data_IF_278929767961
#
_entry.id   IF_278929767961
#
_cell.length_a   1.000
_cell.length_b   1.000
_cell.length_c   1.000
_cell.angle_alpha   90.00
_cell.angle_beta   90.00
_cell.angle_gamma   90.00
#
_symmetry.space_group_name_H-M   'P 1'
#
loop_
_entity.id
_entity.type
_entity.pdbx_description
1 polymer ?
#
# COMPACT_ATOMS: atom_id res chain seq x y z
N UNK A 1 24.55 -20.86 29.70
CA UNK A 1 23.79 -22.23 29.74
C UNK A 1 23.13 -21.89 28.58
N UNK A 2 24.01 -22.09 27.71
CA UNK A 2 22.51 -21.23 26.69
C UNK A 2 22.29 -22.51 25.86
N UNK A 3 21.83 -23.71 26.67
CA UNK A 3 20.80 -24.51 25.82
C UNK A 3 18.93 -24.27 25.67
N UNK A 4 18.99 -23.05 26.33
CA UNK A 4 17.40 -22.37 25.95
C UNK A 4 17.21 -21.77 24.68
N UNK A 5 18.40 -21.50 24.33
CA UNK A 5 18.40 -20.56 22.72
C UNK A 5 17.70 -21.61 21.62
N UNK A 6 18.40 -22.82 21.28
CA UNK A 6 17.61 -23.37 20.62
C UNK A 6 16.61 -24.10 20.59
N UNK A 7 15.96 -24.53 22.18
CA UNK A 7 15.30 -24.96 22.65
C UNK A 7 13.39 -23.87 22.09
N UNK A 8 13.96 -22.90 22.70
CA UNK A 8 13.21 -21.90 22.11
C UNK A 8 12.80 -21.37 20.61
N UNK A 9 14.34 -21.82 19.77
CA UNK A 9 14.17 -21.61 18.22
C UNK A 9 12.84 -22.75 17.28
N UNK A 10 13.44 -23.65 18.07
CA UNK A 10 12.66 -24.82 18.17
C UNK A 10 10.99 -24.83 18.08
N UNK A 11 10.42 -24.43 19.07
CA UNK A 11 9.16 -24.41 19.93
C UNK A 11 8.56 -22.97 19.22
N UNK A 12 9.23 -21.99 18.76
CA UNK A 12 8.68 -20.75 18.24
C UNK A 12 8.33 -21.24 16.33
N UNK A 13 9.39 -21.81 15.91
CA UNK A 13 9.65 -22.11 14.91
C UNK A 13 7.87 -23.40 14.66
N UNK A 14 7.89 -24.13 15.67
CA UNK A 14 6.45 -25.32 15.86
C UNK A 14 5.04 -24.50 15.64
N UNK A 15 5.74 -23.53 16.46
CA UNK A 15 3.64 -22.19 16.79
C UNK A 15 3.62 -21.68 15.61
N UNK A 16 4.30 -21.44 15.21
CA UNK A 16 4.32 -20.51 13.32
C UNK A 16 3.71 -21.18 12.44
N UNK A 17 4.01 -23.12 12.43
CA UNK A 17 3.13 -24.20 12.16
C UNK A 17 1.82 -24.08 12.28
N UNK A 18 1.68 -24.31 13.34
CA UNK A 18 0.72 -24.53 14.52
C UNK A 18 -0.50 -23.81 14.66
N UNK A 19 -0.24 -22.57 14.54
CA UNK A 19 -0.74 -20.81 14.55
C UNK A 19 -1.35 -21.01 12.88
N UNK A 20 -0.88 -21.19 11.55
CA UNK A 20 -0.93 -20.65 10.26
C UNK A 20 0.14 -19.92 9.36
N UNK A 21 0.75 -19.56 10.83
CA UNK A 21 1.69 -18.29 10.00
C UNK A 21 2.76 -19.15 9.11
N UNK A 22 3.43 -20.04 8.99
CA UNK A 22 4.03 -20.61 8.24
C UNK A 22 3.70 -22.05 7.67
N UNK A 23 3.84 -22.44 6.40
CA UNK A 23 3.57 -23.97 6.33
C UNK A 23 4.87 -24.57 5.90
N UNK A 24 4.82 -26.53 5.95
CA UNK A 24 5.77 -26.48 5.54
C UNK A 24 5.73 -27.45 4.03
N UNK A 25 6.51 -26.99 2.98
CA UNK A 25 6.42 -27.79 1.78
C UNK A 25 7.98 -27.95 1.64
N UNK A 26 7.80 -29.42 1.31
CA UNK A 26 8.89 -30.20 0.79
C UNK A 26 9.55 -29.99 2.16
N UNK A 27 9.43 -29.82 3.05
CA UNK A 27 10.55 -29.70 4.13
C UNK A 27 11.38 -28.24 4.56
N UNK A 28 10.55 -27.77 3.81
CA UNK A 28 11.32 -26.14 3.86
C UNK A 28 9.88 -24.74 4.74
N UNK A 29 10.26 -25.08 5.37
CA UNK A 29 9.39 -23.29 5.90
C UNK A 29 8.97 -22.34 5.12
N UNK A 30 7.75 -21.87 5.25
CA UNK A 30 7.51 -20.96 3.86
C UNK A 30 6.25 -19.96 4.76
N UNK A 31 5.62 -18.69 4.39
CA UNK A 31 4.82 -18.04 4.96
C UNK A 31 3.38 -18.11 3.89
N UNK A 32 2.70 -18.59 4.76
CA UNK A 32 1.16 -19.16 4.33
C UNK A 32 0.71 -18.43 3.25
N UNK A 33 0.25 -18.61 2.34
CA UNK A 33 -0.46 -17.33 1.70
C UNK A 33 -1.77 -16.29 2.73
N UNK A 34 -2.09 -17.20 3.58
CA UNK A 34 -3.20 -16.54 4.25
C UNK A 34 -2.14 -15.06 5.32
N UNK A 35 -1.23 -15.86 5.90
CA UNK A 35 -0.53 -14.88 6.61
C UNK A 35 -0.09 -13.53 5.80
N UNK A 36 0.65 -13.88 4.55
CA UNK A 36 0.90 -13.04 3.58
C UNK A 36 0.29 -11.76 3.33
N UNK A 37 -1.05 -12.57 3.06
CA UNK A 37 -2.01 -11.48 2.37
C UNK A 37 -2.71 -10.49 3.84
N UNK A 38 -2.48 -11.16 5.23
CA UNK A 38 -3.21 -10.64 6.38
C UNK A 38 -2.12 -9.25 6.65
N UNK A 39 -0.99 -9.67 6.47
CA UNK A 39 0.64 -8.80 7.08
C UNK A 39 0.58 -7.39 5.69
N UNK A 40 0.53 -8.03 4.30
CA UNK A 40 0.19 -6.63 3.55
C UNK A 40 -0.88 -5.94 3.32
N UNK A 41 -1.92 -6.45 4.49
CA UNK A 41 -3.67 -5.78 4.59
C UNK A 41 -2.91 -4.91 5.65
N UNK A 42 -2.66 -5.43 7.07
CA UNK A 42 -2.23 -4.69 8.31
C UNK A 42 -0.85 -3.77 7.88
N UNK A 43 -0.44 -3.57 6.87
CA UNK A 43 0.16 -2.67 6.38
C UNK A 43 0.23 -1.82 5.38
N UNK A 44 -1.55 -1.97 5.02
CA UNK A 44 -2.36 -0.89 3.30
C UNK A 44 -1.20 -0.89 2.76
N UNK A 45 -0.99 -2.29 2.34
CA UNK A 45 -0.11 -2.90 1.35
C UNK A 45 1.04 -1.66 1.12
N UNK A 46 1.89 -1.44 1.74
CA UNK A 46 3.25 -0.49 1.73
C UNK A 46 4.45 -1.44 2.09
N UNK A 47 4.16 -2.49 2.92
CA UNK A 47 5.16 -3.70 3.27
C UNK A 47 4.36 -5.00 2.68
N UNK A 48 5.73 -5.89 2.11
CA UNK A 48 5.58 -7.17 1.65
C UNK A 48 6.39 -8.45 2.05
N UNK A 49 6.06 -9.71 2.80
CA UNK A 49 6.98 -10.69 3.16
C UNK A 49 7.40 -10.84 2.07
N UNK A 50 8.82 -11.46 1.95
CA UNK A 50 9.56 -11.74 1.39
C UNK A 50 9.65 -13.47 0.78
N UNK A 51 9.81 -14.03 0.01
CA UNK A 51 9.67 -15.40 -0.23
C UNK A 51 10.79 -15.99 -0.10
N UNK A 52 11.15 -15.90 1.31
CA UNK A 52 12.24 -16.77 1.60
C UNK A 52 12.27 -17.74 2.51
N UNK A 53 13.16 -18.76 3.00
CA UNK A 53 12.70 -20.02 4.00
C UNK A 53 12.56 -19.55 5.15
N UNK A 54 12.05 -19.75 5.79
CA UNK A 54 11.24 -19.56 6.92
C UNK A 54 11.93 -20.07 8.33
N UNK A 55 13.27 -20.78 8.38
CA UNK A 55 13.62 -21.76 9.56
C UNK A 55 14.78 -20.76 10.17
N UNK A 56 14.09 -20.29 11.24
CA UNK A 56 14.88 -19.52 12.43
C UNK A 56 15.85 -20.41 12.64
N UNK A 57 16.01 -21.25 12.95
CA UNK A 57 17.69 -22.05 12.97
C UNK A 57 18.60 -21.25 11.84
N UNK A 58 18.48 -21.91 11.14
CA UNK A 58 19.57 -21.34 10.10
C UNK A 58 19.23 -19.54 9.62
N UNK A 59 18.22 -18.71 10.10
CA UNK A 59 17.84 -17.52 10.12
C UNK A 59 18.63 -16.57 11.31
N UNK A 60 18.64 -16.93 12.57
CA UNK A 60 18.98 -16.91 13.69
C UNK A 60 20.63 -16.98 14.47
N UNK A 61 21.24 -16.16 14.55
CA UNK A 61 22.73 -16.56 14.56
C UNK A 61 23.19 -16.76 16.58
N UNK A 62 22.46 -17.65 17.00
CA UNK A 62 22.27 -17.82 18.43
C UNK A 62 23.95 -18.00 19.06
N UNK A 63 24.83 -17.96 18.46
CA UNK A 63 26.50 -18.20 18.64
C UNK A 63 27.02 -16.45 19.41
N UNK A 64 25.97 -15.26 18.92
CA UNK A 64 26.28 -14.41 19.10
C UNK A 64 25.03 -13.89 20.32
N UNK A 65 25.91 -13.86 21.77
CA UNK A 65 25.06 -14.06 23.23
C UNK A 65 24.36 -12.16 23.25
N UNK A 66 23.47 -12.26 23.24
CA UNK A 66 22.77 -11.19 23.55
C UNK A 66 21.86 -10.69 22.53
N UNK A 67 22.08 -11.53 21.09
CA UNK A 67 21.52 -10.93 19.99
C UNK A 67 20.11 -11.96 20.02
N UNK A 68 19.77 -13.13 20.42
CA UNK A 68 18.60 -13.36 20.73
C UNK A 68 17.62 -12.88 21.35
N UNK A 69 18.10 -11.93 21.99
CA UNK A 69 17.11 -11.31 22.92
C UNK A 69 16.41 -9.98 21.97
N UNK A 70 17.10 -9.65 20.97
CA UNK A 70 16.80 -8.65 20.32
C UNK A 70 16.09 -9.10 19.45
N UNK A 71 16.28 -10.29 18.62
CA UNK A 71 15.46 -10.96 17.98
C UNK A 71 13.62 -11.15 18.28
N UNK A 72 14.01 -11.84 19.78
CA UNK A 72 12.20 -11.58 20.33
C UNK A 72 11.80 -10.32 20.49
N UNK A 73 12.10 -9.32 20.11
CA UNK A 73 11.30 -7.96 20.49
C UNK A 73 11.20 -7.42 18.89
N UNK A 74 12.03 -7.89 17.92
CA UNK A 74 11.89 -8.06 16.63
C UNK A 74 10.41 -8.79 15.95
N UNK A 75 10.57 -9.69 16.31
CA UNK A 75 9.54 -11.09 16.68
C UNK A 75 8.03 -10.39 17.04
N UNK A 76 8.28 -10.04 18.31
CA UNK A 76 7.03 -9.43 19.04
C UNK A 76 5.96 -7.93 18.53
N UNK A 77 7.26 -7.17 17.73
CA UNK A 77 6.94 -6.30 16.54
C UNK A 77 5.90 -6.87 15.62
N UNK A 78 6.67 -8.03 14.64
CA UNK A 78 6.75 -8.22 13.33
C UNK A 78 5.24 -8.83 13.91
N UNK A 79 5.29 -9.69 14.44
CA UNK A 79 3.85 -10.18 14.50
C UNK A 79 2.66 -10.31 15.42
N UNK A 80 2.93 -8.52 15.88
CA UNK A 80 2.09 -8.43 16.48
C UNK A 80 1.46 -9.01 18.02
N UNK A 81 2.73 -9.71 18.29
CA UNK A 81 2.49 -10.92 19.55
C UNK A 81 2.80 -10.22 20.74
N UNK A 82 2.21 -10.80 21.67
CA UNK A 82 2.88 -10.39 22.98
C UNK A 82 3.34 -11.86 23.86
N UNK A 83 4.90 -12.37 23.16
CA UNK A 83 5.37 -13.34 23.57
C UNK A 83 6.17 -13.40 25.10
N UNK A 84 5.94 -12.12 25.80
CA UNK A 84 6.53 -11.48 27.26
C UNK A 84 5.19 -11.52 28.40
N UNK A 85 3.89 -11.83 28.00
CA UNK A 85 3.12 -10.93 28.58
C UNK A 85 2.30 -12.40 29.88
N UNK A 86 2.30 -13.61 29.76
CA UNK A 86 1.94 -14.42 30.26
C UNK A 86 2.77 -14.78 31.74
N UNK A 87 1.86 -14.55 33.03
CA UNK A 87 2.79 -15.23 34.03
C UNK A 87 3.73 -16.57 33.71
N UNK A 88 2.95 -17.37 32.95
CA UNK A 88 4.06 -18.79 33.30
C UNK A 88 5.52 -18.00 32.30
N UNK A 89 5.53 -17.29 31.09
CA UNK A 89 6.90 -16.40 30.82
C UNK A 89 7.53 -16.02 32.15
N UNK A 90 7.05 -15.66 32.91
CA UNK A 90 8.00 -14.43 33.46
C UNK A 90 8.73 -15.33 34.99
N UNK A 91 8.14 -16.89 35.08
CA UNK A 91 8.69 -17.53 36.32
C UNK A 91 9.71 -18.70 35.88
N UNK A 92 9.64 -19.09 35.00
CA UNK A 92 10.84 -19.85 34.62
C UNK A 92 12.04 -19.94 33.64
N UNK A 93 13.26 -19.81 33.64
CA UNK A 93 14.28 -19.85 32.54
C UNK A 93 14.21 -21.23 31.36
N UNK A 94 12.76 -21.61 30.87
CA UNK A 94 12.67 -23.09 30.26
C UNK A 94 12.52 -23.23 29.39
N UNK A 95 12.76 -22.16 28.31
CA UNK A 95 12.69 -21.68 26.78
C UNK A 95 11.85 -22.25 25.98
N UNK A 96 10.46 -22.42 26.84
CA UNK A 96 9.39 -23.06 25.71
C UNK A 96 8.40 -22.31 25.54
N UNK A 97 7.37 -22.55 25.04
CA UNK A 97 5.85 -21.82 24.80
C UNK A 97 5.15 -21.39 25.66
N UNK A 98 5.16 -22.21 27.33
CA UNK A 98 5.01 -21.60 28.25
C UNK A 98 5.71 -20.89 28.75
N UNK A 99 6.48 -20.19 28.49
CA UNK A 99 7.62 -19.04 28.49
C UNK A 99 8.05 -18.51 27.65
N UNK A 100 7.58 -17.52 26.73
CA UNK A 100 8.46 -17.65 25.50
C UNK A 100 9.18 -16.17 25.52
N UNK A 101 9.38 -15.59 26.52
CA UNK A 101 10.89 -14.94 26.69
C UNK A 101 11.85 -15.08 27.90
N UNK A 102 12.41 -15.46 27.67
CA UNK A 102 13.55 -15.95 28.71
C UNK A 102 14.01 -15.13 29.71
N UNK A 103 13.53 -14.90 30.98
CA UNK A 103 13.69 -13.37 32.30
C UNK A 103 15.65 -13.38 32.03
N UNK A 104 16.10 -14.22 31.38
CA UNK A 104 17.90 -14.16 31.34
C UNK A 104 17.56 -12.75 29.95
N UNK A 105 16.76 -12.45 29.05
CA UNK A 105 16.71 -11.33 28.50
C UNK A 105 16.40 -10.00 29.07
N UNK A 106 15.38 -10.23 30.01
CA UNK A 106 14.97 -8.85 30.91
C UNK A 106 13.46 -8.27 30.42
N UNK A 107 13.23 -8.98 29.05
CA UNK A 107 12.01 -8.60 28.77
C UNK A 107 10.98 -8.72 28.76
N UNK A 108 10.95 -9.43 29.95
CA UNK A 108 9.65 -10.28 30.69
C UNK A 108 9.11 -9.30 31.94
N UNK A 109 9.02 -8.04 31.88
CA UNK A 109 8.40 -7.09 33.21
C UNK A 109 6.62 -7.63 33.50
N UNK A 110 6.42 -7.02 34.68
CA UNK A 110 4.86 -7.03 34.82
C UNK A 110 4.45 -5.86 33.92
N UNK A 111 4.92 -4.94 33.96
CA UNK A 111 4.22 -3.62 33.07
C UNK A 111 4.13 -4.38 31.80
N UNK A 112 2.31 -4.32 31.86
CA UNK A 112 2.51 -4.53 30.66
C UNK A 112 2.78 -4.18 29.11
N UNK A 113 3.57 -4.82 28.68
CA UNK A 113 4.67 -4.35 27.62
C UNK A 113 3.85 -2.88 26.81
N UNK A 114 4.69 -2.12 27.10
CA UNK A 114 4.49 -0.50 26.80
C UNK A 114 4.89 -0.23 25.37
N UNK A 115 3.87 -0.87 24.80
CA UNK A 115 4.16 -0.88 22.81
C UNK A 115 4.84 -0.08 22.67
N UNK A 116 6.17 -0.90 23.00
CA UNK A 116 7.57 -0.34 21.60
C UNK A 116 6.73 -1.00 20.51
N UNK A 117 5.70 -0.62 19.60
CA UNK A 117 4.98 -1.00 18.66
C UNK A 117 5.78 -0.27 17.48
N UNK A 118 6.78 -0.77 17.13
CA UNK A 118 7.42 -0.22 16.37
C UNK A 118 7.15 0.11 15.25
N UNK A 119 6.66 1.14 14.51
CA UNK A 119 6.50 1.53 12.69
C UNK A 119 6.93 0.91 11.90
N UNK A 120 6.08 0.38 11.19
CA UNK A 120 6.71 -0.44 9.87
C UNK A 120 8.06 -0.09 8.89
N UNK A 121 8.17 1.50 9.13
CA UNK A 121 9.73 1.82 8.73
C UNK A 121 10.52 1.71 9.79
N UNK A 122 10.36 1.70 11.28
CA UNK A 122 11.22 1.44 11.94
C UNK A 122 11.53 0.13 12.48
N UNK A 123 10.73 -0.80 12.20
CA UNK A 123 10.88 -2.32 12.42
C UNK A 123 11.84 -2.63 11.21
N UNK A 124 11.57 -1.78 9.78
CA UNK A 124 12.13 -2.70 8.59
C UNK A 124 14.11 -1.58 8.97
N UNK A 125 14.18 -0.81 9.59
CA UNK A 125 15.46 -0.74 10.27
C UNK A 125 15.92 -0.74 11.21
N UNK A 126 15.34 -1.32 12.28
CA UNK A 126 16.05 -2.70 13.19
C UNK A 126 15.82 -3.94 12.19
N UNK A 127 15.25 -4.58 11.46
CA UNK A 127 15.69 -5.57 10.64
C UNK A 127 17.09 -5.41 10.15
N UNK A 128 17.66 -4.14 9.33
CA UNK A 128 18.89 -3.77 8.81
C UNK A 128 19.93 -3.77 9.66
N UNK A 129 19.34 -2.91 11.18
CA UNK A 129 20.56 -3.03 11.72
C UNK A 129 20.71 -4.46 12.25
N UNK A 130 19.84 -5.77 12.77
CA UNK A 130 20.01 -6.91 13.05
C UNK A 130 20.82 -8.08 11.94
N UNK A 131 20.62 -7.85 11.09
CA UNK A 131 21.49 -8.11 9.47
C UNK A 131 22.75 -7.49 9.42
N UNK A 132 22.77 -6.32 9.12
CA UNK A 132 24.17 -5.26 8.95
C UNK A 132 25.33 -5.37 9.64
N UNK A 133 24.92 -4.62 10.89
CA UNK A 133 25.62 -4.80 11.61
C UNK A 133 26.29 -5.49 12.68
N UNK A 134 25.04 -6.64 13.14
CA UNK A 134 25.02 -7.53 13.88
C UNK A 134 25.50 -9.21 13.29
N UNK A 135 25.18 -9.49 12.14
CA UNK A 135 25.25 -10.38 11.70
C UNK A 135 24.41 -11.24 12.18
N UNK A 136 22.94 -11.21 13.09
CA UNK A 136 22.37 -11.53 14.16
C UNK A 136 21.09 -12.35 13.18
N UNK A 137 20.87 -11.77 12.00
CA UNK A 137 19.88 -12.28 11.18
C UNK A 137 20.47 -12.67 9.58
N UNK A 138 20.17 -13.44 9.23
CA UNK A 138 20.78 -14.32 7.97
C UNK A 138 20.04 -13.47 6.72
N UNK A 139 18.93 -13.22 6.16
CA UNK A 139 18.34 -12.01 5.29
C UNK A 139 17.05 -11.31 6.22
N UNK A 140 16.64 -10.80 5.33
CA UNK A 140 15.66 -9.82 5.35
C UNK A 140 13.94 -10.82 5.25
N UNK A 141 13.14 -10.85 6.00
CA UNK A 141 11.80 -11.12 6.00
C UNK A 141 10.78 -10.21 5.02
N UNK A 142 10.81 -8.91 5.45
CA UNK A 142 10.19 -8.27 4.90
C UNK A 142 10.74 -7.04 4.12
N UNK A 143 10.03 -6.17 3.19
CA UNK A 143 10.57 -5.20 2.68
C UNK A 143 9.36 -3.99 2.16
N UNK A 144 9.81 -2.64 2.01
CA UNK A 144 8.70 -1.62 1.51
C UNK A 144 8.13 -1.95 0.11
N UNK A 145 7.16 -2.19 -0.20
CA UNK A 145 6.81 -2.51 -2.16
C UNK A 145 6.40 -1.48 -2.52
N UNK A 146 6.61 -1.23 -3.70
CA UNK A 146 6.64 -0.40 -4.63
C UNK A 146 5.55 0.41 -4.88
N UNK A 147 5.53 2.21 -5.00
CA UNK A 147 4.51 3.04 -4.81
C UNK A 147 3.45 2.36 -5.20
N UNK A 148 2.33 3.37 -4.50
CA UNK A 148 0.97 2.51 -4.96
C UNK A 148 0.28 3.74 -5.77
N UNK A 149 -0.05 3.53 -7.07
CA UNK A 149 -0.34 4.34 -8.31
C UNK A 149 -1.50 4.49 -8.27
N UNK A 150 -2.17 5.75 -8.13
CA UNK A 150 -3.86 5.62 -8.21
C UNK A 150 -4.13 5.90 -9.55
N UNK A 151 -4.88 5.73 -9.97
CA UNK A 151 -5.97 5.41 -11.29
C UNK A 151 -7.56 6.25 -11.03
N UNK A 152 -7.89 5.78 -12.25
CA UNK A 152 -9.43 6.15 -11.87
C UNK A 152 -10.00 4.94 -11.76
N UNK A 153 -11.25 4.89 -10.89
CA UNK A 153 -11.17 4.21 -9.77
C UNK A 153 -10.81 3.11 -8.90
N UNK A 154 -9.36 3.25 -8.68
CA UNK A 154 -9.03 3.12 -7.52
C UNK A 154 -9.79 3.37 -6.34
N UNK A 155 -9.41 2.27 -5.23
CA UNK A 155 -9.39 2.79 -3.91
C UNK A 155 -8.43 1.97 -3.17
N UNK A 156 -8.14 2.52 -2.07
CA UNK A 156 -7.24 2.26 -1.40
C UNK A 156 -6.82 2.36 0.15
N UNK A 157 -7.24 1.60 0.65
CA UNK A 157 -7.00 1.72 2.52
C UNK A 157 -5.79 2.36 2.95
N UNK A 158 -5.50 3.55 4.09
CA UNK A 158 -3.98 3.69 4.41
C UNK A 158 -4.54 4.36 5.82
N UNK A 159 -2.98 4.70 6.34
CA UNK A 159 -3.53 5.48 7.91
C UNK A 159 -1.96 6.59 7.80
N UNK A 160 -1.80 7.81 8.50
CA UNK A 160 -1.29 9.31 8.38
C UNK A 160 -0.64 8.15 10.09
N UNK A 161 -1.24 7.18 11.04
CA UNK A 161 -0.75 7.40 12.13
C UNK A 161 1.28 6.81 12.12
N UNK A 162 1.56 7.47 12.86
CA UNK A 162 3.16 7.17 12.95
C UNK A 162 4.04 7.91 11.64
N UNK A 163 3.45 8.41 10.42
CA UNK A 163 3.80 9.13 9.85
C UNK A 163 4.37 10.40 9.68
N UNK A 164 5.82 10.68 8.55
CA UNK A 164 5.73 12.39 9.14
C UNK A 164 5.01 13.56 8.75
N UNK A 165 5.16 14.18 8.71
CA UNK A 165 5.14 15.69 8.60
C UNK A 165 6.12 15.98 7.57
N UNK A 166 5.19 16.18 6.07
CA UNK A 166 6.57 16.24 5.41
C UNK A 166 5.87 17.40 4.45
N UNK A 167 4.50 17.76 4.24
CA UNK A 167 3.83 18.61 2.90
C UNK A 167 2.39 19.21 3.63
N UNK A 168 2.21 19.81 3.02
CA UNK A 168 0.40 20.33 3.65
C UNK A 168 0.75 21.49 5.15
N UNK A 169 0.09 21.07 6.14
CA UNK A 169 -0.22 21.70 7.53
C UNK A 169 0.69 20.83 8.14
N UNK A 170 0.49 21.40 9.75
CA UNK A 170 1.59 20.55 10.36
C UNK A 170 0.15 19.37 10.72
N UNK A 171 0.50 18.00 10.60
CA UNK A 171 0.06 17.27 10.23
C UNK A 171 0.88 15.78 10.02
N UNK A 172 0.55 14.65 10.00
CA UNK A 172 1.31 13.60 9.61
C UNK A 172 0.55 12.64 8.38
N UNK A 173 1.35 12.91 7.49
CA UNK A 173 0.87 12.23 5.99
C UNK A 173 1.01 11.21 5.54
N UNK A 174 0.50 10.68 4.47
CA UNK A 174 0.35 10.29 3.41
C UNK A 174 0.28 10.20 2.27
N UNK A 175 1.39 10.20 1.33
CA UNK A 175 1.45 10.23 -0.26
C UNK A 175 0.71 9.35 -1.02
N UNK A 176 0.62 9.38 -2.01
CA UNK A 176 0.49 8.46 -3.47
C UNK A 176 0.40 9.13 -4.56
N UNK A 177 0.89 8.75 -5.38
CA UNK A 177 1.02 9.03 -7.10
C UNK A 177 -0.30 8.51 -7.36
N UNK A 178 -0.72 9.94 -8.30
CA UNK A 178 -1.81 9.24 -9.32
C UNK A 178 -1.57 10.11 -10.64
N UNK A 179 -1.54 8.99 -11.54
CA UNK A 179 -1.39 9.36 -12.85
C UNK A 179 -2.69 8.76 -13.71
N UNK A 180 -3.29 9.63 -14.74
CA UNK A 180 -4.74 9.10 -15.62
C UNK A 180 -3.88 8.78 -16.73
N UNK A 181 -4.56 7.80 -17.60
CA UNK A 181 -4.19 7.64 -19.28
C UNK A 181 -4.17 8.47 -20.03
N UNK A 182 -5.83 9.31 -20.25
CA UNK A 182 -6.20 10.29 -20.83
C UNK A 182 -6.52 11.91 -20.01
N UNK A 183 -6.88 12.73 -20.83
CA UNK A 183 -7.53 14.38 -19.84
C UNK A 183 -8.85 13.77 -19.43
N UNK A 184 -8.49 13.90 -17.64
CA UNK A 184 -9.46 13.73 -16.67
C UNK A 184 -10.00 15.34 -16.55
N UNK A 185 -11.58 15.59 -17.04
CA UNK A 185 -11.89 16.94 -16.91
C UNK A 185 -12.40 17.16 -15.63
N UNK A 186 -13.09 15.93 -14.73
CA UNK A 186 -12.65 15.93 -13.42
C UNK A 186 -13.05 14.76 -12.69
N UNK A 187 -11.41 15.03 -12.14
CA UNK A 187 -11.56 13.89 -11.14
C UNK A 187 -11.65 14.34 -9.50
N UNK A 188 -12.36 13.12 -9.05
CA UNK A 188 -12.74 13.84 -7.37
C UNK A 188 -11.70 12.85 -6.83
N UNK A 189 -10.92 13.25 -5.68
CA UNK A 189 -10.33 12.31 -4.58
C UNK A 189 -10.94 12.69 -3.63
N UNK A 190 -11.54 11.83 -2.69
CA UNK A 190 -11.78 11.75 -1.32
C UNK A 190 -11.72 10.60 -0.57
N UNK A 191 -11.90 11.37 0.86
CA UNK A 191 -11.56 10.61 2.18
C UNK A 191 -13.14 11.22 2.75
N UNK A 192 -13.96 11.57 2.02
CA UNK A 192 -15.06 11.54 2.57
C UNK A 192 -16.04 10.94 3.21
N UNK A 193 -16.22 11.31 4.49
CA UNK A 193 -16.84 10.00 5.68
C UNK A 193 -16.17 8.51 5.73
N UNK A 194 -15.27 8.43 5.07
CA UNK A 194 -14.76 6.98 5.16
C UNK A 194 -13.09 7.56 6.19
N UNK A 195 -12.79 8.44 6.90
CA UNK A 195 -11.76 8.43 7.77
C UNK A 195 -12.35 8.23 9.30
N UNK A 196 -11.46 8.39 9.89
CA UNK A 196 -11.75 8.44 11.51
C UNK A 196 -11.21 9.51 11.92
N UNK A 197 -10.53 10.32 11.23
CA UNK A 197 -9.63 11.51 11.87
C UNK A 197 -10.44 12.65 11.03
N UNK A 198 -9.59 14.34 11.67
CA UNK A 198 -9.83 15.43 11.10
C UNK A 198 -8.75 15.50 9.79
N UNK A 199 -9.41 15.49 8.49
CA UNK A 199 -8.56 15.32 7.31
C UNK A 199 -8.01 16.52 6.06
N UNK A 200 -7.28 17.00 5.97
CA UNK A 200 -6.91 17.55 4.50
C UNK A 200 -6.72 16.49 3.35
N UNK A 201 -6.69 17.25 2.21
CA UNK A 201 -6.09 16.91 1.16
C UNK A 201 -5.65 17.83 0.63
N UNK A 202 -4.25 17.38 0.11
CA UNK A 202 -3.74 18.34 -1.24
C UNK A 202 -3.12 17.64 -1.60
N UNK A 203 -3.20 18.19 -3.46
CA UNK A 203 -2.70 17.63 -4.92
C UNK A 203 -1.75 18.89 -5.09
N UNK A 204 -0.41 17.89 -5.42
CA UNK A 204 0.44 18.89 -6.31
C UNK A 204 1.07 18.21 -7.64
N UNK A 205 1.48 19.61 -8.59
CA UNK A 205 2.11 19.03 -9.23
C UNK A 205 3.49 18.86 -9.30
N UNK A 206 4.40 18.53 -10.12
CA UNK A 206 6.22 18.61 -10.06
C UNK A 206 6.94 18.94 -10.82
N UNK A 207 7.31 20.35 -10.62
CA UNK A 207 8.29 20.18 -12.18
C UNK A 207 9.48 19.78 -12.10
N UNK A 208 10.22 20.05 -13.49
CA UNK A 208 11.02 19.05 -14.21
C UNK A 208 12.28 19.33 -13.23
N UNK A 209 12.25 20.26 -11.98
CA UNK A 209 13.19 20.19 -10.96
C UNK A 209 13.21 19.84 -9.11
N UNK A 210 11.44 19.36 -9.49
CA UNK A 210 11.67 19.10 -8.37
C UNK A 210 10.53 20.00 -7.39
N UNK A 211 10.11 21.24 -8.06
CA UNK A 211 9.32 22.25 -6.99
C UNK A 211 7.77 21.30 -6.95
N UNK A 212 7.34 21.57 -5.86
CA UNK A 212 6.13 21.64 -5.81
C UNK A 212 4.85 22.49 -6.23
N UNK A 213 4.41 22.53 -6.38
CA UNK A 213 3.08 23.67 -6.73
C UNK A 213 1.62 23.07 -6.53
N UNK A 214 1.00 23.60 -5.36
CA UNK A 214 -0.72 22.97 -5.36
C UNK A 214 -1.37 23.25 -6.31
N UNK A 215 -2.04 22.19 -6.49
CA UNK A 215 -3.09 22.82 -7.93
C UNK A 215 -4.15 22.17 -7.18
N UNK A 216 -4.80 21.87 -6.13
CA UNK A 216 -6.12 21.44 -5.16
C UNK A 216 -5.80 21.34 -3.80
N UNK A 217 -6.59 21.72 -2.75
CA UNK A 217 -6.77 21.28 -1.32
C UNK A 217 -8.17 21.53 -1.01
N UNK A 218 -8.15 20.28 -0.26
CA UNK A 218 -9.80 20.43 1.14
C UNK A 218 -8.80 20.28 2.21
N UNK A 219 -10.28 21.20 3.33
CA UNK A 219 -10.22 20.97 4.47
C UNK A 219 -11.34 21.18 4.91
N UNK A 220 -12.74 20.00 5.70
CA UNK A 220 -13.77 20.28 6.06
C UNK A 220 -14.86 20.30 4.98
N UNK A 221 -14.70 19.26 4.09
CA UNK A 221 -15.91 19.30 2.58
C UNK A 221 -16.92 19.21 2.93
N UNK A 222 -18.05 20.41 2.41
CA UNK A 222 -19.43 20.40 2.57
C UNK A 222 -19.86 18.77 2.49
N UNK A 223 -20.82 18.13 3.49
CA UNK A 223 -21.24 16.95 3.53
C UNK A 223 -20.33 15.93 4.14
N UNK A 224 -18.98 16.39 4.41
CA UNK A 224 -18.30 14.88 4.56
C UNK A 224 -17.53 15.04 6.13
N UNK A 225 -18.33 16.53 7.44
CA UNK A 225 -17.96 16.79 8.86
C UNK A 225 -16.38 17.02 8.58
N UNK A 226 -15.71 16.59 9.05
CA UNK A 226 -14.58 16.66 9.63
C UNK A 226 -13.67 15.72 8.46
N UNK A 227 -13.99 15.60 7.17
CA UNK A 227 -12.98 14.99 5.78
C UNK A 227 -13.25 15.59 4.96
N UNK A 228 -12.21 15.10 3.93
CA UNK A 228 -12.21 15.95 2.58
C UNK A 228 -12.45 15.61 1.51
N UNK A 229 -12.82 16.17 0.66
CA UNK A 229 -12.77 16.00 -0.91
C UNK A 229 -11.97 17.04 -1.63
N UNK A 230 -11.68 16.86 -2.92
CA UNK A 230 -10.92 17.44 -3.75
C UNK A 230 -11.50 17.32 -4.84
N UNK A 231 -11.59 18.22 -6.36
CA UNK A 231 -11.86 17.80 -7.65
C UNK A 231 -11.48 19.37 -8.23
N UNK A 232 -10.33 18.10 -9.39
CA UNK A 232 -9.53 19.07 -10.26
C UNK A 232 -9.65 18.42 -11.72
N UNK A 233 -8.97 19.30 -12.21
CA UNK A 233 -9.05 18.92 -14.15
C UNK A 233 -7.49 18.22 -13.96
N UNK A 234 -7.40 16.75 -14.49
CA UNK A 234 -5.93 15.93 -14.31
C UNK A 234 -5.62 16.03 -16.22
N UNK A 235 -4.45 16.61 -16.64
CA UNK A 235 -4.02 15.97 -17.84
C UNK A 235 -3.32 14.54 -18.14
N UNK A 236 -3.51 13.60 -18.78
CA UNK A 236 -3.15 12.39 -19.14
C UNK A 236 -1.67 12.36 -19.49
N UNK A 237 -1.23 11.05 -18.74
CA UNK A 237 0.44 11.02 -18.84
C UNK A 237 0.95 11.51 -17.62
N UNK A 238 0.30 13.02 -16.92
CA UNK A 238 1.14 14.13 -15.95
C UNK A 238 1.17 13.15 -14.62
N UNK A 239 1.67 13.34 -13.68
CA UNK A 239 1.68 12.87 -12.32
C UNK A 239 1.65 13.39 -11.18
N UNK A 240 0.42 13.66 -10.58
CA UNK A 240 0.09 14.09 -9.55
C UNK A 240 0.55 13.89 -8.08
N UNK A 241 1.16 14.24 -7.14
CA UNK A 241 1.09 14.14 -5.51
C UNK A 241 0.31 14.26 -4.90
N UNK A 242 -0.80 13.08 -4.30
CA UNK A 242 -1.70 13.07 -3.77
C UNK A 242 -1.36 13.30 -2.27
N UNK A 243 -1.66 13.75 -1.47
CA UNK A 243 -1.25 14.06 0.24
C UNK A 243 -2.79 13.70 1.17
N UNK A 244 -2.43 13.02 1.77
CA UNK A 244 -3.72 12.52 2.78
C UNK A 244 -2.94 13.02 4.18
N UNK A 245 -3.55 14.29 4.91
CA UNK A 245 -2.78 15.07 5.78
C UNK A 245 -3.85 15.12 6.82
N UNK A 246 -3.30 15.20 8.12
CA UNK A 246 -3.86 15.51 9.55
C UNK A 246 -4.31 17.21 9.66
N UNK A 247 -5.18 17.86 10.45
CA UNK A 247 -5.90 18.64 10.34
C UNK A 247 -4.32 19.54 11.09
N UNK A 248 -3.83 18.54 12.02
CA UNK A 248 -3.00 19.60 13.28
C UNK A 248 -1.90 18.02 13.29
N UNK A 249 -0.90 18.48 14.11
CA UNK A 249 0.32 17.60 14.29
C UNK A 249 -0.73 16.44 15.68
N UNK A 250 -1.67 16.94 16.15
CA UNK A 250 -1.88 15.32 16.91
C UNK A 250 -3.58 14.85 16.36
N UNK A 251 -3.69 15.45 15.32
CA UNK A 251 -4.57 14.47 14.50
C UNK A 251 -3.81 13.19 13.01
N UNK A 252 -4.15 12.26 13.26
CA UNK A 252 -3.66 11.06 12.79
C UNK A 252 -4.75 10.22 13.20
N UNK A 253 -4.92 8.78 11.46
CA UNK A 253 -5.79 7.77 11.72
C UNK A 253 -5.74 7.38 10.23
N UNK A 254 -7.06 6.18 10.60
CA UNK A 254 -7.01 5.31 9.53
C UNK A 254 -7.83 5.94 8.83
N UNK A 255 -7.73 5.75 7.42
CA UNK A 255 -8.75 5.71 5.62
C UNK A 255 -9.07 5.28 4.71
N UNK A 256 -9.76 5.41 4.16
CA UNK A 256 -10.04 4.81 2.92
C UNK A 256 -9.89 5.99 1.83
N UNK A 257 -8.88 5.97 0.63
CA UNK A 257 -9.01 6.83 -0.32
C UNK A 257 -9.74 6.46 -1.51
N UNK A 258 -10.33 7.47 -2.86
CA UNK A 258 -11.37 6.92 -3.34
C UNK A 258 -10.90 8.01 -4.59
N UNK A 259 -10.46 7.36 -6.13
CA UNK A 259 -10.53 8.25 -7.07
C UNK A 259 -11.30 7.66 -7.60
N UNK A 260 -11.94 8.77 -8.30
CA UNK A 260 -13.43 8.89 -9.36
C UNK A 260 -13.32 9.78 -10.49
N UNK A 261 -13.09 9.42 -11.79
CA UNK A 261 -12.99 10.00 -13.15
C UNK A 261 -14.47 10.33 -13.48
N UNK A 262 -15.26 11.55 -13.48
CA UNK A 262 -16.54 11.74 -13.97
C UNK A 262 -16.46 12.04 -15.76
N UNK A 263 -16.10 11.49 -16.63
CA UNK A 263 -16.12 11.73 -17.92
C UNK A 263 -17.17 12.72 -18.37
N UNK A 264 -16.57 14.15 -18.93
CA UNK A 264 -17.78 14.41 -19.43
C UNK A 264 -17.80 14.05 -20.77
N UNK A 265 -19.57 14.09 -20.61
CA UNK A 265 -20.22 13.58 -22.05
C UNK A 265 -20.14 14.44 -22.99
N UNK A 266 -19.19 14.94 -23.79
CA UNK A 266 -19.14 15.50 -24.55
C UNK A 266 -19.95 14.82 -25.80
N UNK A 267 -21.32 15.63 -25.82
CA UNK A 267 -22.03 15.71 -26.58
C UNK A 267 -21.41 15.98 -27.75
N UNK A 268 -20.58 15.08 -28.60
CA UNK A 268 -20.26 15.07 -30.45
C UNK A 268 -21.43 16.05 -30.39
N UNK A 269 -21.81 17.18 -30.88
CA UNK A 269 -22.45 17.51 -31.83
C UNK A 269 -21.81 17.65 -33.16
N UNK A 270 -22.35 16.50 -33.44
CA UNK A 270 -21.75 16.35 -35.29
C UNK A 270 -22.77 17.63 -35.72
N UNK A 271 -21.96 18.15 -35.78
CA UNK A 271 -22.57 19.78 -37.30
C UNK A 271 -22.57 18.80 -38.38
N UNK A 272 -23.55 18.54 -38.60
CA UNK A 272 -23.95 18.28 -39.92
C UNK A 272 -23.80 19.10 -40.82
N UNK A 273 -23.18 19.55 -41.40
CA UNK A 273 -22.97 20.49 -42.51
C UNK A 273 -24.40 20.15 -43.25
N UNK A 274 -24.91 20.89 -43.43
CA UNK A 274 -26.45 21.05 -44.19
C UNK A 274 -25.97 21.19 -45.94
N UNK A 275 -25.34 20.06 -46.34
CA UNK A 275 -25.36 20.32 -47.59
C UNK A 275 -26.58 19.98 -48.23
N UNK A 276 -27.55 21.21 -48.50
CA UNK A 276 -28.53 21.09 -49.48
C UNK A 276 -28.58 19.84 -50.82
N UNK A 277 -29.21 18.77 -51.40
CA UNK A 277 -29.14 18.06 -52.58
C UNK A 277 -29.08 19.12 -54.01
N UNK A 278 -28.45 19.48 -54.21
CA UNK A 278 -28.97 20.04 -55.90
C UNK A 278 -29.74 18.96 -56.67
N UNK A 279 -31.00 19.43 -56.98
CA UNK A 279 -31.82 18.52 -57.25
C UNK A 279 -31.17 17.89 -58.91
N UNK A 280 -31.11 16.71 -59.53
CA UNK A 280 -30.87 16.33 -60.42
C UNK A 280 -31.16 16.58 -61.55
N UNK A 281 -30.35 16.69 -62.77
CA UNK A 281 -30.76 17.60 -64.57
C UNK A 281 -31.73 16.58 -64.68
N UNK A 282 -32.69 17.70 -65.52
CA UNK A 282 -33.72 16.67 -66.14
C UNK A 282 -33.31 15.19 -67.29
N UNK A 283 -33.33 14.73 -67.86
CA UNK A 283 -33.14 13.99 -68.57
C UNK A 283 -33.87 14.63 -70.44
N UNK A 284 -32.33 14.30 -71.09
CA UNK A 284 -32.70 15.31 -72.46
C UNK A 284 -33.04 13.76 -73.14
N UNK A 285 -33.92 13.25 -73.79
CA UNK A 285 -34.00 12.42 -75.30
C UNK A 285 -33.97 12.51 -76.27
N UNK A 286 -32.55 12.43 -76.75
CA UNK A 286 -32.45 11.96 -77.96
C UNK A 286 -31.89 10.67 -79.06
N UNK A 287 -32.72 10.57 -79.45
CA UNK A 287 -32.78 9.24 -80.68
C UNK A 287 -31.25 8.65 -80.99
N UNK A 288 -31.34 6.98 -80.73
CA UNK A 288 -30.00 6.47 -81.45
C UNK A 288 -30.74 5.55 -82.32
N UNK A 289 -29.50 6.48 -84.05
CA UNK A 289 -30.00 5.92 -84.46
C UNK A 289 -29.34 4.46 -85.06
N UNK A 290 -30.08 3.58 -85.43
CA UNK A 290 -29.46 1.66 -86.15
C UNK A 290 -28.97 1.74 -87.41
N UNK A 291 -28.03 1.43 -87.54
CA UNK A 291 -27.56 1.06 -88.38
C UNK A 291 -27.14 0.03 -88.97
N UNK A 292 -27.83 -0.88 -89.63
CA UNK A 292 -28.09 -2.22 -90.00
C UNK A 292 -26.57 -2.66 -91.04
N UNK A 293 -25.41 -3.54 -90.46
CA UNK A 293 -24.95 -3.95 -91.42
C UNK A 293 -24.85 -5.50 -92.16
N UNK A 294 -25.84 -5.68 -93.15
CA UNK A 294 -26.06 -7.20 -93.83
C UNK A 294 -24.52 -8.20 -94.47
N UNK A 295 -24.29 -9.20 -93.96
CA UNK A 295 -22.99 -10.00 -94.23
C UNK A 295 -23.90 -10.39 -95.93
N UNK A 296 -23.26 -10.55 -97.36
CA UNK A 296 -23.40 -11.34 -98.04
C UNK A 296 -22.30 -12.52 -98.45
N UNK A 297 -22.34 -13.42 -98.68
CA UNK A 297 -21.43 -14.78 -99.13
C UNK A 297 -20.62 -14.25 -100.06
#
# INVERSE_FOLDING_TARGET
GDGWMETFLDELQTTFVSDGTLEVVNGVYKWTSAFSQAFLSSTYNEYGLLDVDVDLQSWLNVSKGQGLCDAISFFDNLFLTDLCSTSDSLLNDKGTLEGLCPGSCGLCDTETFAGTALTMSDLLQEQQRLRSNESLIAYDLFEELEEVILTCGSYVSGTTSGQTSDYGEPGADKTYSLVTDEDEPIVLISVCNDADFDTLLWVYTTDAVGNLTQVAKADDSDGCFLTSEVKLSVTGGETYLVVVDGYNAATTGDFNLAVSCILSTTTTTTTTTNDSPTPPPTPTTTTTTTTTTTTTT
#
